data_IF_078759320082
#
_entry.id   IF_078759320082
#
_cell.length_a   1.000
_cell.length_b   1.000
_cell.length_c   1.000
_cell.angle_alpha   90.00
_cell.angle_beta   90.00
_cell.angle_gamma   90.00
#
_symmetry.space_group_name_H-M   'P 1'
#
loop_
_entity.id
_entity.type
_entity.pdbx_description
1 polymer ?
#
# COMPACT_ATOMS: atom_id res chain seq x y z
N UNK A 1 -26.85 -12.04 10.39
CA UNK A 1 -27.86 -11.45 9.39
C UNK A 1 -28.01 -9.85 10.41
N UNK A 2 -27.44 -9.33 11.69
CA UNK A 2 -27.93 -8.23 12.30
C UNK A 2 -26.63 -6.87 12.16
N UNK A 3 -25.37 -7.56 11.59
CA UNK A 3 -23.99 -6.64 11.22
C UNK A 3 -24.20 -5.74 10.54
N UNK A 4 -24.30 -6.62 9.25
CA UNK A 4 -24.89 -5.68 7.79
C UNK A 4 -25.77 -4.35 8.28
N UNK A 5 -26.49 -4.37 8.80
CA UNK A 5 -27.64 -2.98 9.55
C UNK A 5 -26.70 -2.15 10.08
N UNK A 6 -25.97 -2.43 11.24
CA UNK A 6 -25.21 -1.67 11.26
C UNK A 6 -24.45 -0.26 10.71
N UNK A 7 -23.58 -0.99 9.42
CA UNK A 7 -22.44 -0.45 8.70
C UNK A 7 -23.31 0.01 7.76
N UNK A 8 -24.52 -0.24 7.10
CA UNK A 8 -25.06 0.46 6.43
C UNK A 8 -25.61 1.98 7.18
N UNK A 9 -26.09 2.08 7.87
CA UNK A 9 -26.57 2.70 9.07
C UNK A 9 -25.65 4.38 9.38
N UNK A 10 -24.27 3.90 9.70
CA UNK A 10 -23.13 4.02 9.89
C UNK A 10 -22.72 4.95 8.82
N UNK A 11 -22.34 4.34 7.46
CA UNK A 11 -22.48 5.03 6.19
C UNK A 11 -23.03 6.13 5.64
N UNK A 12 -24.72 5.56 6.44
CA UNK A 12 -26.08 6.46 5.37
C UNK A 12 -25.85 8.01 7.09
N UNK A 13 -25.56 7.58 8.04
CA UNK A 13 -25.17 8.83 8.99
C UNK A 13 -24.16 9.85 8.35
N UNK A 14 -22.63 9.24 7.72
CA UNK A 14 -21.35 9.85 7.33
C UNK A 14 -22.15 10.53 6.43
N UNK A 15 -22.67 10.10 5.11
CA UNK A 15 -22.56 10.33 4.07
C UNK A 15 -23.68 12.06 4.60
N UNK A 16 -24.92 11.48 5.21
CA UNK A 16 -25.58 12.88 5.85
C UNK A 16 -24.96 14.03 6.55
N UNK A 17 -23.85 13.46 6.98
CA UNK A 17 -22.96 14.53 7.94
C UNK A 17 -22.31 15.34 7.41
N UNK A 18 -21.63 14.46 5.89
CA UNK A 18 -20.47 15.10 5.08
C UNK A 18 -21.76 16.03 3.85
N UNK A 19 -22.82 16.00 4.00
CA UNK A 19 -23.62 16.84 3.22
C UNK A 19 -23.67 18.06 4.21
N UNK A 20 -24.42 17.64 5.42
CA UNK A 20 -24.72 18.18 5.95
C UNK A 20 -23.19 19.49 6.30
N UNK A 21 -22.24 19.44 6.29
CA UNK A 21 -21.13 20.12 6.12
C UNK A 21 -21.15 20.69 5.39
N UNK A 22 -21.57 20.17 3.56
CA UNK A 22 -21.12 20.83 2.75
C UNK A 22 -22.49 21.97 2.39
N UNK A 23 -23.61 22.43 3.23
CA UNK A 23 -24.39 22.61 2.60
C UNK A 23 -24.68 24.02 3.70
N UNK A 24 -24.23 23.97 5.13
CA UNK A 24 -24.52 24.81 5.78
C UNK A 24 -23.03 25.74 6.55
N UNK A 25 -21.88 25.42 6.08
CA UNK A 25 -20.96 26.39 6.68
C UNK A 25 -21.17 27.67 5.72
N UNK A 26 -21.35 28.96 6.83
CA UNK A 26 -20.45 30.20 6.19
C UNK A 26 -19.10 29.42 6.23
N UNK A 27 -18.50 29.92 4.75
CA UNK A 27 -17.17 29.56 4.68
C UNK A 27 -16.63 30.70 5.64
N UNK A 28 -16.33 29.79 7.07
CA UNK A 28 -15.33 30.47 7.70
C UNK A 28 -13.62 30.01 7.24
N UNK A 29 -12.92 31.12 7.12
CA UNK A 29 -11.90 30.85 6.56
C UNK A 29 -11.17 29.46 7.11
N UNK A 30 -10.29 28.92 6.05
CA UNK A 30 -9.84 27.59 6.59
C UNK A 30 -8.51 28.27 7.81
N UNK A 31 -8.39 29.01 8.09
CA UNK A 31 -7.02 29.85 8.87
C UNK A 31 -7.49 29.81 10.19
N UNK A 32 -9.23 30.43 10.46
CA UNK A 32 -10.26 30.69 11.64
C UNK A 32 -9.60 29.69 12.90
N UNK A 33 -9.53 30.27 14.07
CA UNK A 33 -9.22 29.84 15.35
C UNK A 33 -10.33 28.54 15.53
N UNK A 34 -11.29 29.38 14.82
CA UNK A 34 -12.87 28.01 14.87
C UNK A 34 -11.95 26.29 14.06
N UNK A 35 -11.58 26.78 12.93
CA UNK A 35 -11.19 25.61 12.33
C UNK A 35 -9.80 24.88 12.35
N UNK A 36 -8.91 25.56 13.30
CA UNK A 36 -7.87 25.30 14.09
C UNK A 36 -8.31 24.23 15.20
N UNK A 37 -9.35 25.13 15.91
CA UNK A 37 -10.13 23.94 16.92
C UNK A 37 -10.19 23.08 16.99
N UNK A 38 -11.13 22.72 15.62
CA UNK A 38 -11.85 21.67 15.39
C UNK A 38 -10.85 20.18 14.68
N UNK A 39 -9.45 21.24 14.33
CA UNK A 39 -8.50 20.10 13.13
C UNK A 39 -7.67 19.45 14.75
N UNK A 40 -7.72 20.20 16.03
CA UNK A 40 -6.78 19.97 17.13
C UNK A 40 -7.80 18.94 17.77
N UNK A 41 -9.50 19.05 17.72
CA UNK A 41 -10.30 17.90 18.66
C UNK A 41 -10.15 16.79 17.43
N UNK A 42 -9.93 16.56 16.22
CA UNK A 42 -9.88 15.71 15.20
C UNK A 42 -8.73 14.82 15.17
N UNK A 43 -7.45 15.35 15.51
CA UNK A 43 -6.52 14.68 16.24
C UNK A 43 -6.44 13.84 16.59
N UNK A 44 -7.10 14.48 18.14
CA UNK A 44 -7.36 13.99 19.82
C UNK A 44 -8.11 12.51 19.22
N UNK A 45 -9.67 12.66 18.47
CA UNK A 45 -10.16 11.49 18.32
C UNK A 45 -9.40 10.82 17.66
N UNK A 46 -8.79 10.68 16.33
CA UNK A 46 -7.64 9.91 15.87
C UNK A 46 -6.93 9.11 16.83
N UNK A 47 -6.63 9.48 17.87
CA UNK A 47 -5.72 8.84 18.72
C UNK A 47 -6.12 8.56 20.12
N UNK A 48 -7.36 8.72 20.09
CA UNK A 48 -8.21 8.76 21.81
C UNK A 48 -8.40 6.85 21.77
N UNK A 49 -8.37 6.17 22.65
CA UNK A 49 -9.11 4.91 23.10
C UNK A 49 -10.72 4.65 22.33
N UNK A 50 -11.21 5.72 22.26
CA UNK A 50 -12.78 5.44 21.79
C UNK A 50 -12.66 5.14 20.26
N UNK A 51 -12.65 3.87 20.25
CA UNK A 51 -12.57 3.02 18.79
C UNK A 51 -14.07 3.84 18.06
N UNK A 52 -15.13 4.26 18.17
CA UNK A 52 -16.41 4.68 17.45
C UNK A 52 -16.09 6.02 17.36
N UNK A 53 -15.32 6.32 17.96
CA UNK A 53 -14.80 8.37 17.67
C UNK A 53 -13.69 8.07 17.00
N UNK A 54 -12.64 7.26 16.89
CA UNK A 54 -11.82 7.29 15.92
C UNK A 54 -12.22 7.19 15.26
N UNK A 55 -13.21 5.81 14.22
CA UNK A 55 -13.81 5.57 13.36
C UNK A 55 -14.30 6.51 12.39
N UNK A 56 -14.94 7.31 13.38
CA UNK A 56 -15.89 8.73 12.93
C UNK A 56 -14.80 9.41 12.25
N UNK A 57 -13.60 10.21 12.93
CA UNK A 57 -12.19 10.95 13.05
C UNK A 57 -11.94 10.98 11.76
N UNK A 58 -11.53 9.39 11.39
CA UNK A 58 -11.30 8.94 10.07
C UNK A 58 -11.76 9.37 9.03
N UNK A 59 -13.18 9.47 8.86
CA UNK A 59 -14.11 9.36 7.87
C UNK A 59 -13.86 11.09 7.94
N UNK A 60 -14.47 11.57 8.63
CA UNK A 60 -14.06 13.40 9.00
C UNK A 60 -12.92 13.75 8.27
N UNK A 61 -11.42 13.17 8.88
CA UNK A 61 -10.54 13.06 7.94
C UNK A 61 -10.60 13.29 6.43
N UNK A 62 -10.92 11.88 6.04
CA UNK A 62 -11.28 11.51 4.65
C UNK A 62 -12.33 12.42 3.66
N UNK A 63 -12.57 13.08 4.17
CA UNK A 63 -13.71 13.72 3.67
C UNK A 63 -13.31 15.15 3.81
N UNK A 64 -12.78 16.12 4.30
CA UNK A 64 -11.71 17.02 4.59
C UNK A 64 -10.72 17.10 2.77
N UNK A 65 -10.31 15.70 3.20
CA UNK A 65 -8.90 15.57 2.16
C UNK A 65 -7.88 16.43 2.48
N UNK A 66 -6.92 15.67 2.02
CA UNK A 66 -5.13 16.11 2.26
C UNK A 66 -4.77 18.05 2.11
N UNK A 67 -5.81 18.83 0.84
CA UNK A 67 -5.94 19.88 1.14
C UNK A 67 -6.00 20.83 1.96
N UNK A 68 -6.73 20.25 2.94
CA UNK A 68 -7.18 20.79 3.88
C UNK A 68 -7.45 20.77 5.29
N UNK A 69 -6.28 19.45 5.65
CA UNK A 69 -6.02 19.00 6.86
C UNK A 69 -4.48 19.67 7.49
N UNK A 70 -5.10 20.00 8.73
CA UNK A 70 -3.90 20.84 9.39
C UNK A 70 -2.83 19.49 9.30
N UNK A 71 -1.33 20.16 9.54
CA UNK A 71 -0.34 19.45 10.18
C UNK A 71 -0.77 18.19 11.42
N UNK A 72 -1.62 18.38 12.33
CA UNK A 72 -1.74 17.67 13.44
C UNK A 72 -2.69 16.49 13.24
N UNK A 73 -3.77 16.91 11.94
CA UNK A 73 -4.48 15.57 11.85
C UNK A 73 -3.62 14.67 10.89
N UNK A 74 -2.58 15.09 10.06
CA UNK A 74 -1.76 14.02 9.29
C UNK A 74 -1.04 13.14 9.87
N UNK A 75 -0.12 14.14 11.03
CA UNK A 75 0.41 13.32 11.86
C UNK A 75 -0.12 12.02 12.47
N UNK A 76 -1.68 13.09 12.97
CA UNK A 76 -2.58 11.60 13.58
C UNK A 76 -2.76 10.42 13.07
N UNK A 77 -3.35 10.69 11.89
CA UNK A 77 -3.17 9.51 10.74
C UNK A 77 -2.33 8.96 10.65
N UNK A 78 -0.54 9.25 10.09
CA UNK A 78 0.23 8.39 10.09
C UNK A 78 0.74 7.62 11.60
N UNK A 79 0.57 8.45 12.83
CA UNK A 79 0.95 7.71 13.99
C UNK A 79 -0.68 6.34 13.97
N UNK A 80 -1.79 6.75 13.78
CA UNK A 80 -2.55 5.55 14.11
C UNK A 80 -2.39 4.25 12.80
N UNK A 81 -2.09 5.03 11.52
CA UNK A 81 -1.43 3.32 10.91
C UNK A 81 0.07 2.37 11.38
N UNK A 82 0.79 3.67 12.37
CA UNK A 82 1.88 3.22 12.65
C UNK A 82 1.12 2.01 14.19
N UNK A 83 0.69 2.43 14.54
CA UNK A 83 0.48 1.87 15.86
C UNK A 83 -0.96 0.46 15.42
N UNK A 84 -1.40 0.75 14.15
CA UNK A 84 -1.87 -0.56 13.80
C UNK A 84 -0.85 -1.53 13.11
N UNK A 85 0.08 -1.23 12.43
CA UNK A 85 1.54 -2.08 11.87
C UNK A 85 1.90 -2.61 13.29
N UNK A 86 1.85 -2.01 14.16
CA UNK A 86 3.09 -2.78 15.12
C UNK A 86 1.65 -3.45 16.22
N UNK A 87 0.41 -3.29 16.19
CA UNK A 87 -0.53 -4.26 16.60
C UNK A 87 -0.36 -5.60 15.43
N UNK A 88 0.15 -5.17 14.46
CA UNK A 88 -0.36 -6.56 13.25
C UNK A 88 1.10 -7.43 13.37
N UNK A 89 2.26 -6.69 13.53
CA UNK A 89 3.24 -7.44 14.16
C UNK A 89 2.90 -8.00 15.53
N UNK A 90 2.94 -7.43 16.29
CA UNK A 90 2.63 -8.33 17.70
C UNK A 90 1.76 -9.71 17.08
N UNK A 91 0.59 -9.41 16.93
CA UNK A 91 -0.15 -10.50 16.40
C UNK A 91 0.27 -11.51 15.42
N UNK A 92 0.67 -11.36 14.38
CA UNK A 92 1.89 -12.08 13.43
C UNK A 92 2.84 -12.92 14.79
N UNK A 93 3.99 -12.35 15.43
CA UNK A 93 4.79 -12.91 16.43
C UNK A 93 3.82 -13.62 17.11
N UNK A 94 2.89 -14.23 17.42
CA UNK A 94 1.47 -14.28 18.47
C UNK A 94 1.33 -15.62 18.03
N UNK A 95 1.23 -15.70 16.17
CA UNK A 95 0.54 -16.38 15.96
C UNK A 95 -1.17 -16.32 15.57
N UNK A 96 -1.11 -14.95 16.12
CA UNK A 96 -2.90 -14.85 16.55
C UNK A 96 -3.55 -14.42 15.03
N UNK A 97 -4.96 -14.59 14.51
CA UNK A 97 -5.77 -13.98 13.28
C UNK A 97 -5.51 -12.47 13.51
N UNK A 98 -4.87 -11.83 12.41
CA UNK A 98 -4.99 -10.35 12.40
C UNK A 98 -6.36 -9.74 12.68
N UNK A 99 -7.48 -10.76 12.24
CA UNK A 99 -9.21 -10.18 12.27
C UNK A 99 -9.52 -10.44 13.59
N UNK A 100 -9.19 -10.96 14.68
CA UNK A 100 -9.30 -10.60 16.16
C UNK A 100 -8.39 -9.63 16.60
N UNK A 101 -7.43 -8.92 16.06
CA UNK A 101 -7.10 -7.60 16.73
C UNK A 101 -7.57 -6.59 16.24
N UNK A 102 -6.94 -6.45 15.02
CA UNK A 102 -7.45 -5.20 14.27
C UNK A 102 -8.85 -5.45 13.30
N UNK A 103 -9.72 -4.65 13.49
CA UNK A 103 -10.57 -4.24 12.53
C UNK A 103 -10.26 -4.69 11.27
N UNK A 104 -10.15 -5.49 10.25
CA UNK A 104 -9.30 -5.17 9.39
C UNK A 104 -9.42 -3.87 8.26
N UNK A 105 -11.36 -3.80 7.84
CA UNK A 105 -11.42 -3.23 7.36
C UNK A 105 -11.12 -1.50 7.61
N UNK A 106 -11.28 -1.62 8.42
CA UNK A 106 -10.77 -0.09 9.23
C UNK A 106 -9.63 0.66 9.31
N UNK A 107 -8.35 -0.79 9.53
CA UNK A 107 -7.00 -0.24 9.34
C UNK A 107 -6.86 -0.16 8.03
N UNK A 108 -7.49 -1.03 6.64
CA UNK A 108 -7.27 -0.74 5.57
C UNK A 108 -7.53 0.54 4.80
N UNK A 109 -8.86 0.93 5.59
CA UNK A 109 -9.35 2.35 5.46
C UNK A 109 -8.17 3.37 5.91
N UNK A 110 -7.82 3.45 7.43
CA UNK A 110 -6.78 4.34 7.32
C UNK A 110 -5.71 4.31 6.80
N UNK A 111 -4.87 3.37 6.09
CA UNK A 111 -3.91 3.39 5.17
C UNK A 111 -4.03 3.57 3.83
N UNK A 112 -5.69 3.92 3.60
CA UNK A 112 -6.07 4.18 1.67
C UNK A 112 -5.63 5.83 2.28
N UNK A 113 -6.03 6.51 3.58
CA UNK A 113 -6.70 7.88 3.80
C UNK A 113 -5.16 8.64 3.73
N UNK A 114 -4.16 8.02 4.64
CA UNK A 114 -2.99 8.10 4.80
C UNK A 114 -1.93 8.01 3.29
N UNK A 115 -2.70 7.13 2.69
CA UNK A 115 -1.58 7.01 1.10
C UNK A 115 -2.02 8.03 0.50
N UNK A 116 -3.61 9.59 0.50
CA UNK A 116 -3.14 10.30 0.27
C UNK A 116 -2.90 11.59 0.47
N UNK A 117 -1.77 11.63 1.61
CA UNK A 117 -1.28 12.48 1.78
C UNK A 117 -0.03 13.27 1.43
N UNK A 118 0.35 12.62 0.48
CA UNK A 118 1.03 12.63 -0.55
C UNK A 118 2.85 13.14 0.73
N UNK A 119 2.44 12.45 1.92
CA UNK A 119 3.62 13.01 3.15
C UNK A 119 5.06 11.88 3.04
N UNK A 120 5.68 12.44 3.35
CA UNK A 120 7.61 11.85 3.52
C UNK A 120 7.22 10.86 4.59
N UNK A 121 6.61 11.70 5.71
CA UNK A 121 6.51 10.44 6.88
C UNK A 121 5.49 9.58 7.14
N UNK A 122 4.77 9.72 6.56
CA UNK A 122 4.08 8.27 5.85
C UNK A 122 4.96 7.29 5.14
N UNK A 123 5.75 7.64 4.80
CA UNK A 123 6.74 6.41 4.03
C UNK A 123 6.89 4.47 4.60
N UNK A 124 7.56 4.64 5.47
CA UNK A 124 7.54 3.80 6.56
C UNK A 124 6.11 3.11 6.69
N UNK A 125 5.36 4.15 7.57
CA UNK A 125 3.72 2.90 8.12
C UNK A 125 3.57 2.27 6.81
N UNK A 126 3.00 3.00 5.44
CA UNK A 126 2.71 2.64 4.42
C UNK A 126 3.12 1.57 3.47
N UNK A 127 4.86 1.03 3.32
CA UNK A 127 5.47 0.31 3.42
C UNK A 127 5.54 -1.14 4.19
N UNK A 128 4.91 -0.89 5.11
CA UNK A 128 4.70 -2.35 6.12
C UNK A 128 3.52 -2.61 6.26
N UNK A 129 2.35 -1.70 5.53
CA UNK A 129 0.91 -2.44 5.03
C UNK A 129 0.59 -3.64 4.32
N UNK A 130 0.47 -4.61 5.01
CA UNK A 130 0.54 -6.52 4.87
C UNK A 130 -0.76 -6.25 4.40
N UNK A 131 -1.60 -6.07 3.52
CA UNK A 131 -3.05 -6.42 3.58
C UNK A 131 -2.93 -6.06 1.56
N UNK A 132 -4.37 -7.18 0.84
CA UNK A 132 -4.49 -7.55 -0.43
C UNK A 132 -5.59 -6.43 -0.81
N UNK A 133 -6.42 -6.25 0.02
CA UNK A 133 -7.64 -5.18 -0.37
C UNK A 133 -7.56 -3.74 -1.23
N UNK A 134 -6.18 -3.17 -0.26
CA UNK A 134 -6.21 -1.88 -0.55
C UNK A 134 -4.64 -1.67 -1.20
N UNK A 135 -3.81 -2.87 -1.50
CA UNK A 135 -2.62 -2.98 -2.32
C UNK A 135 -2.54 -1.86 -3.01
N UNK A 136 -3.42 -1.43 -4.03
CA UNK A 136 -3.62 -0.54 -4.97
C UNK A 136 -3.63 0.88 -4.82
N UNK A 137 -3.92 1.37 -3.36
CA UNK A 137 -3.84 2.38 -3.16
C UNK A 137 -2.54 3.26 -2.54
N UNK A 138 -2.27 2.54 -1.54
CA UNK A 138 -0.66 2.02 -0.65
C UNK A 138 0.08 2.05 -2.03
N UNK A 139 0.27 0.98 -2.91
CA UNK A 139 1.21 0.79 -3.98
C UNK A 139 1.19 2.48 -4.65
N UNK A 140 0.17 3.47 -5.36
CA UNK A 140 0.15 4.42 -5.41
C UNK A 140 0.83 5.39 -4.89
N UNK A 141 0.01 5.63 -3.57
CA UNK A 141 0.54 6.36 -2.84
C UNK A 141 2.34 6.38 -2.46
N UNK A 142 2.84 4.96 -2.08
CA UNK A 142 4.18 5.25 -2.10
C UNK A 142 5.11 5.41 -3.72
N UNK A 143 4.47 4.89 -4.71
CA UNK A 143 4.95 5.10 -6.42
C UNK A 143 5.14 6.85 -6.14
N UNK A 144 3.94 7.57 -5.77
CA UNK A 144 3.70 9.11 -6.14
C UNK A 144 4.53 9.73 -5.37
N UNK A 145 5.09 9.24 -4.05
CA UNK A 145 6.34 9.58 -3.64
C UNK A 145 7.78 9.26 -4.15
N UNK A 146 7.79 8.24 -4.94
CA UNK A 146 8.74 7.92 -5.82
C UNK A 146 10.00 7.48 -4.83
N UNK A 147 10.94 7.55 -5.47
CA UNK A 147 12.31 7.29 -5.37
C UNK A 147 12.81 7.34 -3.79
N UNK A 148 12.10 8.65 -2.67
CA UNK A 148 12.14 8.12 -1.26
C UNK A 148 11.98 7.64 -0.87
N UNK A 149 10.93 6.66 -1.12
CA UNK A 149 9.74 5.68 -0.65
C UNK A 149 10.95 4.14 -0.77
N UNK A 150 11.64 4.13 -2.07
CA UNK A 150 12.45 3.05 -1.87
C UNK A 150 13.60 2.39 -1.16
N UNK A 151 14.41 2.79 -0.06
CA UNK A 151 14.58 2.54 0.83
C UNK A 151 13.77 2.05 2.10
N UNK A 152 12.74 2.27 2.44
CA UNK A 152 11.49 1.77 3.48
C UNK A 152 10.80 0.38 2.20
N UNK A 153 10.60 0.86 1.01
CA UNK A 153 10.19 -0.35 0.16
C UNK A 153 11.03 -1.51 0.17
N UNK A 154 12.41 -1.62 0.10
CA UNK A 154 13.19 -2.28 0.12
C UNK A 154 13.80 -2.99 1.09
N UNK A 155 14.04 -2.22 2.00
CA UNK A 155 13.72 -3.12 4.09
C UNK A 155 12.76 -4.12 3.86
N UNK A 156 11.36 -3.58 3.62
CA UNK A 156 10.61 -4.54 3.76
C UNK A 156 10.63 -5.97 3.38
N UNK A 157 10.86 -5.98 1.94
CA UNK A 157 11.19 -7.09 1.06
C UNK A 157 12.32 -7.55 1.66
N UNK A 158 13.53 -7.13 1.69
CA UNK A 158 14.12 -8.22 2.29
C UNK A 158 14.08 -8.11 3.95
N UNK A 159 13.12 -8.22 4.47
CA UNK A 159 13.11 -8.13 5.82
C UNK A 159 12.09 -9.63 5.37
N UNK A 160 11.29 -9.26 4.40
CA UNK A 160 10.09 -10.68 4.50
C UNK A 160 10.88 -11.88 3.59
N UNK A 161 11.86 -11.48 3.60
CA UNK A 161 12.74 -13.03 3.41
C UNK A 161 12.87 -13.82 4.33
N UNK A 162 13.02 -13.13 5.50
CA UNK A 162 13.33 -13.86 6.95
C UNK A 162 12.15 -14.30 7.17
N UNK A 163 10.92 -14.42 6.22
CA UNK A 163 9.85 -15.13 7.22
C UNK A 163 8.56 -13.89 7.36
N UNK A 164 8.77 -12.85 7.27
CA UNK A 164 7.62 -11.91 7.17
C UNK A 164 6.73 -11.91 6.04
N UNK A 165 5.86 -10.68 6.85
CA UNK A 165 4.43 -10.69 5.80
C UNK A 165 4.78 -10.53 4.63
N UNK A 166 3.57 -11.78 3.75
CA UNK A 166 3.79 -11.77 2.45
C UNK A 166 2.81 -10.93 1.32
N UNK A 167 2.40 -10.31 2.12
CA UNK A 167 1.21 -9.39 1.75
C UNK A 167 2.15 -7.54 1.63
N UNK A 168 3.26 -7.53 2.56
CA UNK A 168 3.67 -6.28 2.48
C UNK A 168 4.47 -6.23 0.73
N UNK A 169 5.14 -7.52 1.09
CA UNK A 169 6.20 -7.61 -0.24
C UNK A 169 5.06 -7.14 -1.75
N UNK A 170 3.94 -7.97 -1.69
CA UNK A 170 3.38 -7.65 -2.80
C UNK A 170 3.34 -6.50 -3.41
N UNK A 171 2.36 -5.62 -2.12
CA UNK A 171 2.29 -4.02 -2.21
C UNK A 171 3.74 -2.97 -2.65
N UNK A 172 4.62 -3.45 -1.79
CA UNK A 172 5.68 -2.82 -2.66
C UNK A 172 6.75 -3.16 -3.69
N UNK A 173 6.47 -4.33 -3.87
CA UNK A 173 6.63 -4.97 -5.77
C UNK A 173 5.79 -4.18 -6.81
N UNK A 174 4.52 -3.99 -6.22
CA UNK A 174 3.54 -3.03 -6.72
C UNK A 174 3.73 -1.51 -6.47
N UNK A 175 4.46 -0.91 -5.61
CA UNK A 175 4.60 0.33 -5.98
C UNK A 175 5.96 0.25 -6.81
N UNK A 176 6.48 -0.42 -6.57
CA UNK A 176 7.81 -0.65 -7.52
C UNK A 176 7.45 -0.26 -8.98
N UNK A 177 6.69 -1.38 -9.23
CA UNK A 177 6.24 -1.46 -10.83
C UNK A 177 5.44 -0.16 -11.32
N UNK A 178 4.73 0.42 -10.54
CA UNK A 178 4.28 1.66 -10.88
C UNK A 178 5.31 2.54 -10.66
N UNK A 179 6.25 2.87 -10.35
CA UNK A 179 7.60 3.76 -10.04
C UNK A 179 8.11 4.16 -11.47
N UNK A 180 8.13 2.64 -11.90
CA UNK A 180 9.09 2.35 -13.33
C UNK A 180 8.63 2.16 -14.60
N UNK A 181 7.12 2.25 -14.21
CA UNK A 181 6.13 1.73 -15.63
C UNK A 181 5.91 3.36 -15.53
N UNK A 182 4.40 3.66 -14.83
CA UNK A 182 4.07 5.12 -14.83
C UNK A 182 4.64 6.18 -15.26
N UNK A 183 5.77 5.63 -13.84
CA UNK A 183 6.44 6.59 -13.10
C UNK A 183 7.68 7.52 -14.21
N UNK A 184 8.30 6.10 -15.43
CA UNK A 184 8.99 6.00 -15.90
C UNK A 184 10.67 5.78 -15.70
N UNK A 185 11.47 5.07 -15.41
CA UNK A 185 12.71 4.34 -15.16
C UNK A 185 13.36 5.26 -15.06
N UNK A 186 13.56 6.33 -16.35
CA UNK A 186 14.56 6.92 -16.61
C UNK A 186 14.59 8.29 -15.37
N UNK A 187 13.21 8.42 -14.82
CA UNK A 187 13.42 9.60 -13.65
C UNK A 187 14.12 9.10 -12.00
N UNK A 188 14.41 7.80 -12.04
CA UNK A 188 15.17 6.45 -11.18
C UNK A 188 16.46 7.72 -10.94
N UNK A 189 17.36 7.77 -9.87
CA UNK A 189 18.45 7.52 -10.11
C UNK A 189 19.25 6.71 -10.35
N UNK A 190 20.86 6.40 -10.42
CA UNK A 190 21.41 4.97 -10.94
C UNK A 190 21.10 3.77 -9.74
N UNK A 191 21.49 4.79 -8.38
CA UNK A 191 21.35 3.88 -7.02
C UNK A 191 19.95 3.46 -6.55
N UNK A 192 19.36 4.05 -7.20
CA UNK A 192 17.92 3.40 -6.70
C UNK A 192 17.20 2.46 -8.15
N UNK A 193 17.97 2.77 -9.39
CA UNK A 193 18.09 1.86 -10.35
C UNK A 193 18.05 0.23 -10.04
N UNK A 194 19.51 -0.08 -9.29
CA UNK A 194 20.57 -0.13 -8.67
C UNK A 194 19.78 -1.71 -7.78
N UNK A 195 19.14 -0.61 -6.75
CA UNK A 195 18.29 -1.46 -5.97
C UNK A 195 16.96 -1.88 -6.21
N UNK A 196 16.50 -1.49 -7.13
CA UNK A 196 15.08 -2.53 -8.15
C UNK A 196 16.14 -3.44 -8.40
N UNK A 197 16.94 -3.02 -9.11
CA UNK A 197 17.44 -4.39 -10.16
C UNK A 197 17.54 -5.51 -9.12
N UNK A 198 18.26 -5.12 -8.18
CA UNK A 198 18.68 -6.32 -7.02
C UNK A 198 17.42 -6.96 -6.41
N UNK A 199 16.10 -6.08 -6.11
CA UNK A 199 14.91 -6.44 -5.29
C UNK A 199 14.07 -7.60 -6.81
N UNK A 200 14.80 -6.98 -7.79
CA UNK A 200 13.53 -7.61 -9.04
C UNK A 200 14.51 -9.25 -9.21
N UNK A 201 15.51 -8.98 -9.49
CA UNK A 201 16.09 -10.20 -9.79
C UNK A 201 16.00 -11.53 -8.05
N UNK A 202 16.06 -10.82 -6.95
CA UNK A 202 15.65 -11.87 -6.42
C UNK A 202 13.89 -11.99 -5.91
N UNK A 203 12.85 -11.54 -6.69
CA UNK A 203 11.79 -11.71 -6.34
C UNK A 203 11.35 -12.56 -7.55
N UNK A 204 12.14 -12.74 -8.92
CA UNK A 204 12.03 -14.55 -9.44
C UNK A 204 12.30 -15.33 -8.67
N UNK A 205 12.86 -15.53 -7.58
CA UNK A 205 13.35 -16.69 -6.71
C UNK A 205 11.98 -17.14 -6.07
N UNK A 206 11.25 -16.55 -6.04
CA UNK A 206 10.08 -16.37 -4.48
C UNK A 206 9.31 -17.75 -5.04
N UNK A 207 8.63 -18.49 -4.44
CA UNK A 207 7.83 -19.44 -4.44
C UNK A 207 6.86 -18.95 -4.41
N UNK A 208 6.19 -18.01 -4.70
CA UNK A 208 4.96 -17.29 -4.76
C UNK A 208 5.07 -16.60 -6.37
N UNK A 209 3.94 -17.44 -7.22
CA UNK A 209 3.82 -16.91 -8.53
C UNK A 209 3.61 -15.40 -9.07
N UNK A 210 2.39 -14.76 -7.76
CA UNK A 210 2.07 -13.50 -7.57
C UNK A 210 3.24 -12.47 -7.77
N UNK A 211 4.15 -13.21 -6.86
CA UNK A 211 5.78 -12.01 -6.67
C UNK A 211 6.52 -12.18 -7.94
N UNK A 212 6.38 -13.44 -8.78
CA UNK A 212 7.49 -13.75 -9.87
C UNK A 212 6.54 -12.63 -10.90
N UNK A 213 5.49 -12.52 -11.03
CA UNK A 213 4.82 -11.77 -11.90
C UNK A 213 5.11 -10.42 -12.02
N UNK A 214 5.10 -10.14 -10.62
CA UNK A 214 5.36 -8.42 -10.59
C UNK A 214 6.82 -8.49 -10.97
N UNK A 215 8.15 -9.28 -10.83
CA UNK A 215 9.25 -9.17 -11.29
C UNK A 215 9.06 -9.15 -12.92
N UNK A 216 8.46 -9.79 -13.34
CA UNK A 216 8.38 -9.72 -14.74
C UNK A 216 8.01 -8.43 -15.22
N UNK A 217 7.06 -8.27 -14.88
CA UNK A 217 6.54 -6.90 -14.95
C UNK A 217 7.55 -5.61 -14.76
N UNK A 218 8.31 -5.60 -13.72
CA UNK A 218 9.35 -4.76 -13.35
C UNK A 218 10.56 -4.88 -14.45
N UNK A 219 10.89 -6.28 -14.34
CA UNK A 219 12.20 -6.49 -15.67
C UNK A 219 11.90 -5.77 -16.59
N UNK A 220 10.27 -5.98 -17.35
CA UNK A 220 10.29 -5.44 -18.48
C UNK A 220 10.46 -3.99 -18.23
N UNK A 221 9.61 -3.69 -17.79
CA UNK A 221 9.35 -1.74 -18.00
C UNK A 221 11.24 -1.46 -17.48
N UNK A 222 11.58 -1.85 -16.85
CA UNK A 222 13.28 -1.49 -16.86
C UNK A 222 14.24 -1.43 -18.19
N UNK A 223 13.77 -2.80 -18.99
CA UNK A 223 14.50 -3.00 -19.88
C UNK A 223 15.82 -3.51 -19.37
N UNK A 224 16.16 -4.11 -18.72
CA UNK A 224 17.54 -4.24 -17.87
C UNK A 224 17.42 -5.77 -18.10
N UNK A 225 19.38 -6.05 -19.49
CA UNK A 225 19.23 -7.09 -20.02
C UNK A 225 19.60 -8.31 -18.80
N UNK A 226 19.87 -8.13 -18.30
CA UNK A 226 19.92 -9.28 -16.77
C UNK A 226 19.23 -9.79 -16.77
N UNK A 227 17.82 -8.95 -15.86
CA UNK A 227 16.13 -9.29 -16.06
C UNK A 227 15.81 -10.13 -17.21
N UNK A 228 15.73 -9.39 -18.14
CA UNK A 228 15.21 -9.54 -19.59
C UNK A 228 15.07 -10.98 -19.94
N UNK A 229 16.43 -11.14 -19.69
CA UNK A 229 16.98 -12.79 -19.64
C UNK A 229 16.67 -13.90 -18.96
N UNK A 230 16.24 -13.24 -17.83
CA UNK A 230 15.57 -14.10 -17.27
C UNK A 230 14.02 -13.98 -17.30
N UNK A 231 13.24 -13.37 -17.59
CA UNK A 231 11.89 -13.41 -18.11
C UNK A 231 11.51 -14.33 -19.88
N UNK A 232 12.73 -13.93 -20.28
CA UNK A 232 13.39 -15.05 -21.80
C UNK A 232 13.19 -16.43 -21.64
N UNK A 233 14.26 -16.86 -20.46
CA UNK A 233 14.41 -17.94 -19.59
C UNK A 233 12.97 -18.69 -19.51
N UNK A 234 12.06 -18.02 -18.20
CA UNK A 234 10.75 -18.37 -18.01
C UNK A 234 9.72 -18.83 -19.33
N UNK A 235 10.02 -17.56 -19.98
CA UNK A 235 9.00 -17.89 -21.42
C UNK A 235 9.32 -19.05 -22.30
N UNK A 236 10.31 -19.54 -21.80
CA UNK A 236 10.98 -20.57 -22.98
C UNK A 236 10.97 -22.13 -22.13
N UNK A 237 11.35 -22.17 -21.12
CA UNK A 237 10.98 -22.87 -20.10
C UNK A 237 10.22 -23.24 -18.38
N UNK A 238 9.03 -23.24 -18.82
CA UNK A 238 8.00 -23.48 -17.43
C UNK A 238 8.84 -24.12 -15.86
N UNK A 239 9.66 -24.96 -16.51
CA UNK A 239 10.43 -26.35 -15.20
C UNK A 239 11.15 -25.70 -13.93
N UNK A 240 11.41 -23.91 -14.90
CA UNK A 240 12.65 -23.32 -14.29
C UNK A 240 11.98 -22.36 -13.49
N UNK A 241 10.25 -22.24 -13.33
CA UNK A 241 9.27 -21.66 -12.16
C UNK A 241 8.99 -23.04 -11.38
N UNK A 242 8.86 -24.14 -11.67
CA UNK A 242 8.26 -25.66 -11.31
C UNK A 242 9.27 -26.26 -10.31
N UNK A 243 10.70 -25.49 -10.28
CA UNK A 243 11.84 -25.79 -9.98
C UNK A 243 11.83 -25.19 -8.54
N UNK A 244 11.05 -24.26 -8.49
CA UNK A 244 10.95 -22.97 -6.86
C UNK A 244 9.52 -23.66 -5.91
N UNK A 245 8.91 -25.14 -6.50
CA UNK A 245 8.24 -25.43 -5.54
C UNK A 245 6.71 -24.75 -5.31
N UNK A 246 6.05 -24.38 -7.32
CA UNK A 246 5.16 -24.12 -7.58
C UNK A 246 4.39 -25.01 -7.79
N UNK A 247 3.02 -25.09 -8.35
CA UNK A 247 2.01 -25.63 -8.30
C UNK A 247 1.60 -25.75 -9.94
N UNK A 248 1.92 -26.46 -10.84
CA UNK A 248 1.73 -26.59 -12.14
C UNK A 248 0.53 -25.58 -12.52
N UNK A 249 -0.69 -24.85 -11.80
CA UNK A 249 -1.60 -24.02 -12.51
C UNK A 249 -0.63 -22.84 -12.00
N UNK A 250 0.24 -22.85 -11.17
CA UNK A 250 0.92 -21.51 -10.98
C UNK A 250 1.81 -21.12 -11.99
N UNK A 251 2.62 -21.93 -12.05
CA UNK A 251 3.55 -22.48 -13.36
C UNK A 251 3.36 -21.87 -14.58
N UNK A 252 2.20 -22.49 -15.16
CA UNK A 252 1.42 -22.17 -16.20
C UNK A 252 1.04 -20.47 -16.19
N UNK A 253 0.64 -19.96 -15.16
CA UNK A 253 0.17 -18.82 -15.20
C UNK A 253 1.15 -17.58 -15.27
N UNK A 254 2.63 -18.08 -14.74
CA UNK A 254 3.58 -17.31 -14.39
C UNK A 254 4.38 -17.47 -15.95
N UNK A 255 4.13 -18.85 -16.78
CA UNK A 255 4.98 -18.73 -17.71
C UNK A 255 4.26 -18.39 -19.06
N UNK A 256 2.98 -18.43 -18.73
CA UNK A 256 1.86 -17.24 -19.59
C UNK A 256 2.56 -16.07 -19.89
N UNK A 257 2.43 -15.00 -18.48
CA UNK A 257 2.56 -13.64 -18.33
C UNK A 257 3.50 -13.51 -19.00
N UNK A 258 5.13 -14.31 -18.47
CA UNK A 258 6.47 -14.26 -18.87
C UNK A 258 6.17 -13.71 -20.57
N UNK A 259 5.56 -15.07 -21.69
CA UNK A 259 5.21 -14.81 -22.89
C UNK A 259 4.41 -14.12 -23.28
N UNK A 260 3.79 -12.92 -22.88
CA UNK A 260 2.71 -12.07 -22.92
C UNK A 260 3.91 -10.89 -22.71
N UNK A 261 4.52 -10.88 -21.90
CA UNK A 261 5.29 -9.50 -21.25
C UNK A 261 6.50 -9.31 -22.25
N UNK A 262 6.81 -10.74 -23.09
CA UNK A 262 7.86 -9.76 -23.75
C UNK A 262 7.20 -9.59 -25.24
N UNK A 263 5.77 -10.02 -25.27
CA UNK A 263 5.26 -9.89 -26.72
C UNK A 263 4.96 -8.48 -26.33
N UNK A 264 4.42 -7.84 -25.35
CA UNK A 264 4.28 -6.56 -26.00
C UNK A 264 5.81 -5.66 -25.50
N UNK A 265 6.88 -6.28 -25.20
CA UNK A 265 7.86 -5.64 -25.62
C UNK A 265 8.76 -5.16 -27.04
N UNK A 266 8.09 -6.10 -27.71
CA UNK A 266 8.17 -6.37 -29.27
C UNK A 266 7.65 -5.26 -30.03
N UNK A 267 6.44 -4.98 -29.52
CA UNK A 267 5.66 -3.69 -30.54
C UNK A 267 6.25 -2.36 -29.94
#
# INVERSE_FOLDING_TARGET
MRRNNLVIVAISCALAMALTVRSGEVEHAPDSAWAQQRQAELAADLLGDNGVRRERAVFVADALGPSRMSEDVRIALITLLEQFNDEQDVAEAQGIALESVVQGEFFLWVARVVATLDDPRAISALARVGNHAFSKHVASGLARLGEQALPAIVTVIDASRAGESKFAVRTNLLAISMMVGDGGADRLSASAREDIVRVTRDSFWSQRGTTIRKAIDIAVALDEPELVQMVVAISQDPSIVAERGLDGFMVDRVHKHAVDALSVMAE
#
